data_IF_672042060568
#
_entry.id   IF_672042060568
#
_cell.length_a   1.000
_cell.length_b   1.000
_cell.length_c   1.000
_cell.angle_alpha   90.00
_cell.angle_beta   90.00
_cell.angle_gamma   90.00
#
_symmetry.space_group_name_H-M   'P 1'
#
loop_
_entity.id
_entity.type
_entity.pdbx_description
1 polymer ?
#
# COMPACT_ATOMS: atom_id res chain seq x y z
N UNK A 1 21.07 -11.12 -14.80
CA UNK A 1 20.80 -11.16 -14.42
C UNK A 1 21.17 -10.62 -13.83
N UNK A 2 21.05 -9.80 -13.54
CA UNK A 2 20.72 -9.79 -12.44
C UNK A 2 20.21 -9.77 -11.80
N UNK A 3 19.77 -9.48 -11.92
CA UNK A 3 19.22 -9.27 -11.21
C UNK A 3 18.87 -9.46 -10.61
N UNK A 4 19.77 -9.26 -10.10
CA UNK A 4 20.25 -9.65 -8.76
C UNK A 4 20.35 -8.69 -8.64
N UNK A 5 20.55 -7.75 -8.65
CA UNK A 5 20.87 -7.04 -8.38
C UNK A 5 19.93 -6.08 -7.26
N UNK A 6 19.04 -6.03 -7.55
CA UNK A 6 17.81 -5.78 -6.95
C UNK A 6 17.13 -6.48 -7.01
N UNK A 7 17.52 -7.97 -6.88
CA UNK A 7 16.94 -8.89 -6.71
C UNK A 7 16.10 -9.04 -5.61
N UNK A 8 16.72 -8.61 -4.62
CA UNK A 8 16.52 -9.01 -2.97
C UNK A 8 15.00 -9.09 -2.95
N UNK A 9 14.64 -10.13 -2.31
CA UNK A 9 13.25 -10.45 -2.07
C UNK A 9 12.45 -9.17 -1.62
N UNK A 10 12.84 -8.15 0.03
CA UNK A 10 12.76 -7.65 0.23
C UNK A 10 12.10 -6.40 -0.61
N UNK A 11 12.85 -6.15 -1.65
CA UNK A 11 12.92 -4.98 -2.97
C UNK A 11 11.70 -5.37 -3.61
N UNK A 12 11.95 -6.42 -3.84
CA UNK A 12 10.59 -6.74 -4.77
C UNK A 12 9.32 -6.66 -4.02
N UNK A 13 9.32 -6.89 -2.67
CA UNK A 13 8.09 -6.69 -2.15
C UNK A 13 7.69 -5.39 -1.38
N UNK A 14 8.84 -4.95 -1.41
CA UNK A 14 8.65 -2.91 -1.20
C UNK A 14 8.05 -2.40 -2.65
N UNK A 15 8.40 -3.04 -4.07
CA UNK A 15 7.61 -2.29 -4.93
C UNK A 15 6.64 -3.02 -5.05
N UNK A 16 6.09 -4.60 -4.83
CA UNK A 16 4.71 -4.90 -4.80
C UNK A 16 3.59 -3.81 -3.73
N UNK A 17 3.87 -3.83 -3.09
CA UNK A 17 3.59 -2.75 -1.79
C UNK A 17 3.42 -1.49 -2.11
N UNK A 18 4.13 -0.84 -2.50
CA UNK A 18 3.82 0.29 -3.64
C UNK A 18 3.47 0.52 -4.21
N UNK A 19 3.37 -0.70 -5.37
CA UNK A 19 2.78 -0.11 -6.73
C UNK A 19 1.19 -0.79 -5.61
N UNK A 20 0.41 -1.66 -4.98
CA UNK A 20 -0.50 -2.17 -4.58
C UNK A 20 -1.15 -0.42 -3.48
N UNK A 21 -0.04 0.14 -2.83
CA UNK A 21 -0.84 1.25 -2.23
C UNK A 21 -1.09 2.05 -3.48
N UNK A 22 -0.19 2.31 -3.92
CA UNK A 22 -1.14 3.85 -5.32
C UNK A 22 -1.93 3.43 -6.10
N UNK A 23 -1.88 1.66 -5.91
CA UNK A 23 -3.84 1.32 -6.34
C UNK A 23 -5.34 1.56 -5.94
N UNK A 24 -4.60 1.50 -4.81
CA UNK A 24 -5.73 1.25 -3.36
C UNK A 24 -5.91 3.23 -3.95
N UNK A 25 -5.18 4.18 -3.34
CA UNK A 25 -4.94 5.35 -3.61
C UNK A 25 -6.09 5.71 -4.39
N UNK A 26 -5.60 5.38 -6.09
CA UNK A 26 -6.38 5.41 -7.47
C UNK A 26 -7.79 5.60 -7.20
N UNK A 27 -8.10 4.33 -6.78
CA UNK A 27 -9.27 3.62 -6.94
C UNK A 27 -9.99 4.37 -5.85
N UNK A 28 -9.61 4.43 -4.42
CA UNK A 28 -10.09 5.72 -3.15
C UNK A 28 -10.43 6.67 -3.64
N UNK A 29 -9.41 7.25 -4.74
CA UNK A 29 -9.73 8.93 -4.89
C UNK A 29 -10.92 8.93 -6.19
N UNK A 30 -11.21 7.86 -7.03
CA UNK A 30 -12.20 8.00 -7.76
C UNK A 30 -13.41 8.35 -6.93
N UNK A 31 -13.44 6.88 -6.13
CA UNK A 31 -14.77 7.45 -5.19
C UNK A 31 -14.88 8.33 -4.41
N UNK A 32 -13.74 9.08 -3.80
CA UNK A 32 -14.26 10.75 -3.11
C UNK A 32 -14.40 11.75 -4.34
N UNK A 33 -14.66 11.53 -5.28
CA UNK A 33 -14.65 12.45 -6.47
C UNK A 33 -16.45 12.38 -6.85
N UNK A 34 -17.09 11.37 -6.50
CA UNK A 34 -17.90 11.11 -6.79
C UNK A 34 -18.90 11.99 -5.65
N UNK A 35 -20.05 12.63 -6.17
CA UNK A 35 -21.33 13.46 -5.76
C UNK A 35 -21.67 12.68 -4.87
N UNK A 36 -22.31 11.53 -4.81
CA UNK A 36 -23.22 10.68 -4.45
C UNK A 36 -22.19 9.17 -4.37
N UNK A 37 -22.02 8.50 -2.91
CA UNK A 37 -21.86 7.07 -2.96
C UNK A 37 -22.62 5.83 -3.08
N UNK A 38 -23.15 5.48 -3.40
CA UNK A 38 -23.88 3.89 -3.05
C UNK A 38 -23.55 3.26 -2.00
N UNK A 39 -24.37 2.13 -1.28
CA UNK A 39 -24.11 1.67 -0.42
C UNK A 39 -22.89 0.70 -0.32
N UNK A 40 -23.21 0.42 -2.20
CA UNK A 40 -22.04 -0.69 -2.33
C UNK A 40 -19.97 0.33 -2.44
N UNK A 41 -20.76 1.32 -2.61
CA UNK A 41 -19.75 2.33 -2.93
C UNK A 41 -19.13 2.98 -1.71
N UNK A 42 -19.71 3.12 -0.54
CA UNK A 42 -19.55 3.54 0.66
C UNK A 42 -18.73 2.66 1.11
N UNK A 43 -18.91 0.72 1.43
CA UNK A 43 -18.62 0.06 1.71
C UNK A 43 -16.65 -0.37 1.33
N UNK A 44 -17.06 0.31 -0.33
CA UNK A 44 -15.65 -0.11 -0.90
C UNK A 44 -14.60 0.82 -0.44
N UNK A 45 -15.43 2.22 -0.54
CA UNK A 45 -14.58 3.27 0.17
C UNK A 45 -13.96 2.86 1.95
N UNK A 46 -14.42 2.27 2.51
CA UNK A 46 -14.03 1.36 3.70
C UNK A 46 -12.96 0.59 3.72
N UNK A 47 -13.38 -0.45 2.84
CA UNK A 47 -12.68 -1.56 2.50
C UNK A 47 -11.16 -1.01 1.55
N UNK A 48 -11.42 -0.28 0.75
CA UNK A 48 -9.75 0.50 0.34
C UNK A 48 -9.14 0.97 1.26
N UNK A 49 -9.84 1.96 2.10
CA UNK A 49 -8.85 2.65 3.08
C UNK A 49 -8.30 1.82 4.18
N UNK A 50 -8.75 0.68 4.48
CA UNK A 50 -8.47 -0.35 5.47
C UNK A 50 -6.94 -0.99 4.54
N UNK A 51 -7.27 -1.25 3.28
CA UNK A 51 -6.80 -1.91 2.88
C UNK A 51 -5.49 -1.08 2.02
N UNK A 52 -5.55 0.58 2.00
CA UNK A 52 -4.56 1.18 2.06
C UNK A 52 -3.23 1.21 3.41
N UNK A 53 -4.19 1.19 4.29
CA UNK A 53 -3.41 1.46 5.85
C UNK A 53 -2.65 -0.01 6.21
N UNK A 54 -3.26 -1.30 5.47
CA UNK A 54 -2.23 -2.13 5.97
C UNK A 54 -1.10 -2.63 4.72
N UNK A 55 -1.95 -1.94 3.57
CA UNK A 55 -0.12 -1.99 2.92
C UNK A 55 0.49 -1.10 3.03
N UNK A 56 0.26 0.35 3.86
CA UNK A 56 1.22 0.88 4.29
C UNK A 56 1.84 0.38 5.12
N UNK A 57 1.13 0.04 6.88
CA UNK A 57 1.71 -0.87 7.50
C UNK A 57 3.15 -1.74 7.67
N UNK A 58 2.68 -2.62 5.85
CA UNK A 58 3.57 -2.99 5.82
C UNK A 58 4.78 -2.71 5.16
N UNK A 59 4.78 -1.54 4.47
CA UNK A 59 5.73 -0.86 3.83
C UNK A 59 6.57 -0.21 5.49
N UNK A 60 5.68 0.52 6.05
CA UNK A 60 6.59 0.54 6.63
C UNK A 60 7.54 -0.04 7.81
N UNK A 61 6.68 -1.10 7.75
CA UNK A 61 7.48 -2.41 8.56
C UNK A 61 8.67 -2.75 8.04
N UNK A 62 8.69 -2.85 6.95
CA UNK A 62 10.01 -3.51 6.02
C UNK A 62 11.09 -2.45 5.62
N UNK A 63 10.59 -1.40 5.88
CA UNK A 63 11.53 0.06 5.69
C UNK A 63 12.25 -0.25 6.96
N UNK A 64 11.50 0.33 7.76
CA UNK A 64 12.27 -0.32 9.28
C UNK A 64 13.05 -0.89 9.84
N UNK A 65 12.66 -1.90 9.25
CA UNK A 65 13.40 -3.11 9.70
C UNK A 65 15.23 -3.01 8.82
N UNK A 66 15.08 -1.90 8.24
CA UNK A 66 16.81 -1.66 8.09
C UNK A 66 17.13 -1.49 8.73
N UNK A 67 16.27 -0.18 9.21
CA UNK A 67 17.46 0.52 10.75
C UNK A 67 16.78 0.34 11.55
N UNK A 68 16.01 -0.74 11.96
CA UNK A 68 15.32 -0.77 13.42
C UNK A 68 16.07 -0.11 14.39
N UNK A 69 16.65 0.66 14.13
CA UNK A 69 17.05 1.02 15.04
C UNK A 69 16.09 1.96 15.89
N UNK A 70 15.30 2.43 15.86
CA UNK A 70 14.71 2.50 17.24
C UNK A 70 13.95 1.89 17.72
N UNK A 71 13.62 1.00 17.41
CA UNK A 71 13.10 0.78 17.72
C UNK A 71 12.54 0.95 19.14
N UNK A 72 12.68 1.41 19.90
CA UNK A 72 12.41 1.47 21.03
C UNK A 72 11.40 1.61 21.40
#
# INVERSE_FOLDING_TARGET
>A
MDMEANGSPDSEEIHQLEAQHRHYSEQLEILIQKPYLSEQEQLEEVRLKKLKLYVKDQLVARRSSHSRAYVA
#
